data_IF_708592094976
#
_entry.id   IF_708592094976
#
_cell.length_a   1.000
_cell.length_b   1.000
_cell.length_c   1.000
_cell.angle_alpha   90.00
_cell.angle_beta   90.00
_cell.angle_gamma   90.00
#
_symmetry.space_group_name_H-M   'P 1'
#
loop_
_entity.id
_entity.type
_entity.pdbx_description
1 polymer ?
#
# COMPACT_ATOMS: atom_id res chain seq x y z
N UNK A 1 -12.81 -31.45 -32.99
CA UNK A 1 -12.38 -31.55 -31.88
C UNK A 1 -12.86 -29.89 -31.37
N UNK A 2 -13.47 -29.55 -30.10
CA UNK A 2 -14.30 -28.89 -30.08
C UNK A 2 -13.26 -27.44 -29.29
N UNK A 3 -13.15 -26.26 -29.30
CA UNK A 3 -12.19 -25.09 -28.49
C UNK A 3 -12.06 -25.66 -27.20
N UNK A 4 -12.89 -26.16 -26.32
CA UNK A 4 -13.01 -26.36 -25.15
C UNK A 4 -11.64 -27.40 -25.06
N UNK A 5 -11.26 -28.43 -25.85
CA UNK A 5 -10.59 -29.30 -25.49
C UNK A 5 -9.05 -28.69 -25.58
N UNK A 6 -8.77 -27.75 -26.11
CA UNK A 6 -7.29 -27.57 -26.85
C UNK A 6 -7.35 -26.36 -25.53
N UNK A 7 -7.91 -25.85 -25.25
CA UNK A 7 -7.50 -25.21 -23.83
C UNK A 7 -7.28 -25.33 -22.49
N UNK A 8 -7.73 -26.87 -22.36
CA UNK A 8 -7.44 -27.68 -21.26
C UNK A 8 -5.79 -27.94 -21.35
N UNK A 9 -5.23 -27.60 -22.50
CA UNK A 9 -3.77 -29.01 -22.65
C UNK A 9 -2.69 -28.18 -22.20
N UNK A 10 -3.08 -26.14 -22.39
CA UNK A 10 -1.59 -25.27 -22.21
C UNK A 10 -1.47 -25.37 -20.94
N UNK A 11 0.11 -25.62 -20.43
CA UNK A 11 0.71 -25.08 -19.22
C UNK A 11 -0.03 -24.46 -18.63
N UNK A 12 -0.09 -22.96 -18.71
CA UNK A 12 -0.55 -21.90 -17.78
C UNK A 12 -2.11 -22.23 -17.22
N UNK A 13 -3.50 -23.09 -17.94
CA UNK A 13 -4.83 -23.87 -17.18
C UNK A 13 -4.34 -24.65 -16.35
N UNK A 14 -3.04 -25.36 -16.32
CA UNK A 14 -2.70 -26.83 -15.39
C UNK A 14 -2.30 -26.01 -13.93
N UNK A 15 -1.35 -25.33 -13.76
CA UNK A 15 -1.17 -24.29 -12.64
C UNK A 15 -2.21 -23.70 -12.13
N UNK A 16 -3.00 -22.73 -12.82
CA UNK A 16 -4.20 -21.94 -12.56
C UNK A 16 -5.23 -22.82 -11.99
N UNK A 17 -5.57 -23.95 -11.88
CA UNK A 17 -6.51 -24.71 -11.75
C UNK A 17 -6.58 -24.75 -10.20
N UNK A 18 -5.80 -25.12 -8.88
CA UNK A 18 -6.26 -24.92 -7.69
C UNK A 18 -6.61 -23.48 -7.65
N UNK A 19 -6.08 -22.05 -8.02
CA UNK A 19 -6.28 -21.18 -7.84
C UNK A 19 -8.33 -20.85 -8.37
N UNK A 20 -8.22 -21.11 -9.64
CA UNK A 20 -9.65 -20.90 -10.45
C UNK A 20 -10.13 -22.31 -9.63
N UNK A 21 -10.31 -23.33 -8.88
CA UNK A 21 -11.12 -24.52 -8.26
C UNK A 21 -11.34 -23.90 -7.06
N UNK A 22 -10.60 -22.79 -6.46
CA UNK A 22 -10.47 -22.14 -5.17
C UNK A 22 -11.76 -20.89 -5.16
N UNK A 23 -11.16 -20.05 -6.37
CA UNK A 23 -12.28 -19.37 -6.42
C UNK A 23 -13.53 -19.91 -6.74
N UNK A 24 -14.01 -20.91 -7.90
CA UNK A 24 -15.22 -21.47 -8.18
C UNK A 24 -15.84 -22.22 -6.77
N UNK A 25 -14.94 -22.30 -6.29
CA UNK A 25 -15.59 -22.99 -4.69
C UNK A 25 -16.29 -21.95 -4.08
N UNK A 26 -15.32 -21.14 -4.06
CA UNK A 26 -16.29 -19.80 -3.22
C UNK A 26 -17.50 -19.20 -4.09
N UNK A 27 -16.90 -19.00 -5.44
CA UNK A 27 -18.47 -18.50 -6.00
C UNK A 27 -19.54 -19.10 -6.36
N UNK A 28 -19.87 -20.66 -6.40
CA UNK A 28 -20.72 -21.73 -6.59
C UNK A 28 -21.21 -22.06 -4.97
N UNK A 29 -20.57 -21.13 -3.72
CA UNK A 29 -21.00 -21.43 -2.84
C UNK A 29 -22.47 -20.95 -2.62
N UNK A 30 -23.12 -21.76 -1.42
CA UNK A 30 -24.86 -21.36 -1.18
C UNK A 30 -24.97 -19.76 -1.07
N UNK A 31 -25.98 -19.52 -2.37
CA UNK A 31 -26.16 -18.05 -1.97
C UNK A 31 -26.46 -17.20 -0.87
N UNK A 32 -25.24 -16.01 -0.85
CA UNK A 32 -25.26 -15.61 0.53
C UNK A 32 -26.92 -15.38 1.05
N UNK A 33 -27.24 -15.75 1.94
CA UNK A 33 -28.00 -15.15 3.17
C UNK A 33 -27.27 -14.20 3.98
N UNK A 34 -27.05 -12.94 3.40
CA UNK A 34 -26.33 -11.92 4.36
C UNK A 34 -25.12 -12.43 5.21
N UNK A 35 -24.16 -11.80 3.92
CA UNK A 35 -22.82 -12.16 4.54
C UNK A 35 -22.60 -11.29 5.78
N UNK A 36 -22.21 -12.13 7.04
CA UNK A 36 -22.09 -11.11 8.48
C UNK A 36 -21.34 -10.09 8.15
N UNK A 37 -21.77 -8.68 8.56
CA UNK A 37 -21.58 -7.88 9.07
C UNK A 37 -19.39 -8.19 9.07
N UNK A 38 -18.62 -7.17 7.98
CA UNK A 38 -17.59 -7.26 8.55
C UNK A 38 -16.68 -6.93 9.65
N UNK A 39 -15.87 -8.02 10.35
CA UNK A 39 -15.78 -7.57 11.98
C UNK A 39 -15.25 -5.96 11.65
N UNK A 40 -15.61 -5.23 12.38
CA UNK A 40 -14.44 -4.04 12.68
C UNK A 40 -13.95 -4.13 12.77
N UNK A 41 -13.02 -3.11 11.78
CA UNK A 41 -11.25 -3.47 12.00
C UNK A 41 -11.11 -3.34 13.43
N UNK A 42 -10.46 -4.25 13.97
CA UNK A 42 -9.92 -4.85 14.80
C UNK A 42 -8.98 -3.72 15.60
N UNK A 43 -9.66 -2.87 16.51
CA UNK A 43 -9.22 -1.92 17.25
C UNK A 43 -7.97 -2.70 18.14
N UNK A 44 -6.62 -2.67 17.38
CA UNK A 44 -5.16 -2.51 18.18
C UNK A 44 -4.89 -1.90 19.03
N UNK A 45 -4.97 -2.21 20.18
CA UNK A 45 -4.46 -1.39 21.05
C UNK A 45 -3.07 -2.30 21.41
N UNK A 46 -2.08 -1.20 21.93
CA UNK A 46 -0.49 -1.96 22.14
C UNK A 46 -0.90 -2.54 23.50
N UNK A 47 -0.41 -3.62 23.98
CA UNK A 47 0.01 -3.59 25.10
C UNK A 47 0.84 -2.49 25.46
N UNK A 48 0.34 -2.32 26.44
CA UNK A 48 1.35 -0.79 27.09
C UNK A 48 2.44 -0.91 27.19
N UNK A 49 3.46 -0.56 26.09
CA UNK A 49 4.63 -0.16 26.59
C UNK A 49 5.52 -0.25 27.46
N UNK A 50 5.61 -0.50 28.76
CA UNK A 50 6.71 0.48 30.33
C UNK A 50 7.34 1.02 29.38
N UNK A 51 7.09 2.26 29.39
CA UNK A 51 8.14 3.64 29.50
C UNK A 51 8.72 3.66 30.47
N UNK A 52 9.86 3.56 30.26
CA UNK A 52 10.95 3.84 31.65
C UNK A 52 10.72 4.97 32.14
N UNK A 53 10.31 5.90 31.73
CA UNK A 53 9.69 7.48 32.70
C UNK A 53 8.54 7.97 31.83
N UNK A 54 7.51 7.61 32.64
CA UNK A 54 6.01 7.95 32.62
C UNK A 54 6.05 9.62 32.55
N UNK A 55 6.06 10.48 31.40
CA UNK A 55 5.93 12.09 31.77
C UNK A 55 4.63 12.07 31.60
N UNK A 56 4.08 13.10 31.97
CA UNK A 56 2.46 13.79 31.44
C UNK A 56 2.53 14.06 30.18
N UNK A 57 3.44 14.36 29.18
CA UNK A 57 3.63 14.69 28.22
C UNK A 57 3.54 13.24 27.17
N UNK A 58 4.05 12.26 27.70
CA UNK A 58 4.31 11.07 26.77
C UNK A 58 2.86 10.35 27.27
N UNK A 59 1.95 10.19 28.32
CA UNK A 59 0.80 9.80 29.04
C UNK A 59 -0.05 10.52 27.65
N UNK A 60 -0.13 12.07 27.70
CA UNK A 60 -1.09 12.61 26.48
C UNK A 60 -0.77 12.37 25.42
N UNK A 61 0.24 12.11 24.73
CA UNK A 61 0.44 11.08 23.01
C UNK A 61 -0.23 9.26 23.18
N UNK A 62 0.39 8.98 24.03
CA UNK A 62 -0.18 7.86 24.27
C UNK A 62 -1.61 7.26 24.60
N UNK A 63 -2.49 8.19 25.41
CA UNK A 63 -4.15 8.38 24.74
C UNK A 63 -4.34 9.10 23.86
N UNK A 64 -3.80 9.98 23.11
CA UNK A 64 -4.06 10.18 21.64
C UNK A 64 -3.89 9.17 20.64
N UNK A 65 -2.46 7.93 20.31
CA UNK A 65 -2.31 7.22 19.45
C UNK A 65 -3.52 6.17 20.20
N UNK A 66 -4.06 5.72 21.31
CA UNK A 66 -4.60 4.61 21.52
C UNK A 66 -6.48 5.31 20.89
N UNK A 67 -6.67 6.01 20.86
CA UNK A 67 -7.95 6.21 20.36
C UNK A 67 -7.77 6.25 18.84
N UNK A 68 -7.20 5.92 17.87
CA UNK A 68 -6.97 6.03 16.60
C UNK A 68 -6.16 4.38 16.13
N UNK A 69 -7.21 3.72 14.96
CA UNK A 69 -6.47 2.65 14.40
C UNK A 69 -5.37 3.09 13.45
N UNK A 70 -4.21 2.66 13.80
CA UNK A 70 -2.52 2.28 12.95
C UNK A 70 -2.90 1.59 12.30
N UNK A 71 -2.11 1.81 10.74
CA UNK A 71 -1.93 0.94 9.96
C UNK A 71 -0.43 0.62 9.66
N UNK A 72 0.27 1.70 10.27
CA UNK A 72 1.68 1.49 10.57
C UNK A 72 2.23 1.68 11.28
N UNK A 73 2.90 0.87 11.88
CA UNK A 73 3.92 0.85 13.24
C UNK A 73 4.54 2.24 12.67
N UNK A 74 4.43 3.30 13.71
CA UNK A 74 5.81 4.09 13.21
C UNK A 74 5.75 4.63 14.94
N UNK A 75 7.61 5.01 14.58
CA UNK A 75 8.29 5.79 15.63
C UNK A 75 8.25 7.00 16.07
N UNK A 76 7.52 7.34 16.97
CA UNK A 76 6.88 8.84 17.48
C UNK A 76 7.99 9.50 18.07
N UNK A 77 9.15 8.55 18.44
CA UNK A 77 10.15 9.25 19.18
C UNK A 77 9.80 8.78 21.44
N UNK A 78 10.93 9.40 21.98
CA UNK A 78 10.16 9.29 23.48
C UNK A 78 9.97 7.87 23.73
N UNK A 79 10.59 6.77 23.19
CA UNK A 79 10.15 5.38 23.03
C UNK A 79 8.72 4.89 22.59
N UNK A 80 8.11 5.58 21.97
CA UNK A 80 6.27 5.76 21.65
C UNK A 80 6.45 5.19 20.57
N UNK A 81 5.94 3.51 20.10
CA UNK A 81 5.20 3.78 18.61
C UNK A 81 3.74 3.28 18.43
N UNK A 82 3.70 3.32 17.63
CA UNK A 82 1.96 3.03 17.13
C UNK A 82 1.89 1.61 16.95
N UNK A 83 0.18 1.25 17.47
CA UNK A 83 0.50 -0.17 17.26
C UNK A 83 -0.59 -0.77 15.85
N UNK A 84 0.31 -0.52 14.60
CA UNK A 84 0.27 -0.34 13.55
C UNK A 84 -0.23 -2.04 13.17
N UNK A 85 -0.82 -1.96 12.18
CA UNK A 85 -1.07 -3.33 11.69
C UNK A 85 -0.19 -3.77 11.10
N UNK A 86 0.76 -3.31 10.57
CA UNK A 86 2.23 -3.84 9.47
C UNK A 86 2.87 -2.69 10.40
N UNK A 87 4.30 -3.35 10.54
CA UNK A 87 5.65 -3.13 11.44
C UNK A 87 6.46 -3.25 10.23
N UNK A 88 7.30 -2.19 9.55
CA UNK A 88 7.80 -2.20 8.19
C UNK A 88 9.53 -1.78 9.24
N UNK A 89 9.61 -1.50 10.42
CA UNK A 89 10.76 -0.69 10.77
C UNK A 89 12.21 -2.33 10.95
N UNK A 90 11.52 -3.31 11.66
CA UNK A 90 12.48 -4.24 11.65
C UNK A 90 13.07 -4.90 10.23
N UNK A 91 11.93 -4.82 8.81
CA UNK A 91 12.68 -5.28 7.82
C UNK A 91 13.16 -4.08 6.73
N UNK A 92 12.86 -2.64 7.47
CA UNK A 92 13.10 -1.69 6.79
C UNK A 92 14.27 -1.21 5.92
N UNK A 93 15.62 -1.98 6.37
CA UNK A 93 16.93 -2.05 5.54
C UNK A 93 17.00 -3.03 4.61
N UNK A 94 15.68 -3.67 4.10
CA UNK A 94 15.48 -4.69 2.62
C UNK A 94 15.03 -3.75 1.75
N UNK A 95 14.36 -2.37 1.74
CA UNK A 95 13.54 -1.83 1.46
C UNK A 95 14.63 -1.51 0.46
N UNK A 96 14.61 -0.91 -0.90
CA UNK A 96 15.10 -0.22 -1.84
C UNK A 96 15.49 1.19 -1.64
N UNK A 97 15.24 1.97 -0.88
CA UNK A 97 14.84 3.16 -0.74
C UNK A 97 16.18 3.78 -0.21
N UNK A 98 17.13 4.89 -0.87
CA UNK A 98 18.23 5.14 -0.71
C UNK A 98 18.43 5.37 0.77
N UNK A 99 19.55 5.06 1.47
CA UNK A 99 19.74 5.21 2.51
C UNK A 99 20.08 6.74 2.76
N UNK A 100 20.73 7.96 1.97
CA UNK A 100 20.58 9.30 2.09
C UNK A 100 19.76 9.74 0.78
N UNK A 101 18.85 10.18 1.55
CA UNK A 101 17.95 11.35 0.35
C UNK A 101 18.51 13.04 0.82
N UNK A 102 19.23 13.21 1.37
CA UNK A 102 20.06 14.94 0.68
C UNK A 102 20.06 15.33 0.02
N UNK A 103 19.45 16.52 -0.03
CA UNK A 103 18.73 17.91 -0.87
C UNK A 103 17.68 17.52 -2.01
N UNK A 104 17.02 15.64 -1.89
CA UNK A 104 16.42 15.56 -2.90
C UNK A 104 14.96 16.16 -2.02
N UNK A 105 14.22 16.10 -3.45
CA UNK A 105 12.36 15.83 -3.34
C UNK A 105 12.04 14.79 -3.09
N UNK A 106 10.84 14.38 -2.53
CA UNK A 106 10.68 13.03 -2.71
C UNK A 106 9.41 13.17 -2.24
N UNK A 107 8.35 11.89 -3.15
CA UNK A 107 7.11 11.56 -3.27
C UNK A 107 6.55 10.68 -2.35
N UNK A 108 5.31 10.60 -1.85
CA UNK A 108 4.95 9.13 -0.95
C UNK A 108 3.84 9.13 -1.43
N UNK A 109 3.34 8.43 -2.23
CA UNK A 109 1.84 8.10 -2.88
C UNK A 109 0.97 7.12 -1.75
N UNK A 110 0.12 8.04 -1.92
CA UNK A 110 -1.17 7.24 -0.55
C UNK A 110 -0.55 6.82 0.51
N UNK A 111 -0.10 7.95 1.01
CA UNK A 111 0.69 7.94 2.15
C UNK A 111 0.42 7.44 3.52
N UNK A 112 -1.18 7.24 3.76
CA UNK A 112 -1.92 6.71 4.76
C UNK A 112 -1.08 7.38 6.33
N UNK A 113 -0.78 6.43 7.04
CA UNK A 113 -0.20 7.32 8.39
C UNK A 113 0.99 8.14 8.33
N UNK A 114 1.60 7.96 7.36
CA UNK A 114 2.67 9.06 6.83
C UNK A 114 4.43 8.28 7.18
N UNK A 115 4.51 6.48 7.15
CA UNK A 115 5.54 5.65 7.79
C UNK A 115 6.63 6.11 6.79
N UNK A 116 6.28 5.83 5.42
CA UNK A 116 7.37 6.13 4.46
C UNK A 116 7.43 7.62 4.03
N UNK A 117 6.34 8.89 3.84
CA UNK A 117 6.82 9.94 4.11
C UNK A 117 7.52 10.35 5.27
N UNK A 118 7.71 10.13 6.66
CA UNK A 118 8.39 10.15 7.74
C UNK A 118 9.95 9.68 7.68
N UNK A 119 10.01 8.15 6.70
CA UNK A 119 11.24 7.59 6.91
C UNK A 119 12.20 8.36 5.76
N UNK A 120 11.49 9.13 4.53
CA UNK A 120 11.91 10.24 3.51
C UNK A 120 12.48 11.02 4.65
N UNK A 121 12.10 11.77 4.96
CA UNK A 121 12.51 12.80 5.91
C UNK A 121 13.65 12.51 6.64
N UNK A 122 13.57 11.26 7.46
CA UNK A 122 14.71 11.11 8.33
C UNK A 122 15.80 11.17 7.60
N UNK A 123 15.42 10.46 6.50
CA UNK A 123 16.70 10.21 5.31
C UNK A 123 17.18 11.22 5.16
N UNK A 124 17.15 12.50 5.48
CA UNK A 124 17.40 13.76 5.44
C UNK A 124 17.06 14.71 3.68
N UNK A 125 15.77 14.27 3.23
CA UNK A 125 15.51 14.76 1.99
C UNK A 125 15.07 16.70 2.45
N UNK A 126 15.35 16.93 1.33
CA UNK A 126 15.60 18.41 1.72
C UNK A 126 13.36 18.86 1.62
N UNK A 127 12.62 17.80 0.80
CA UNK A 127 11.39 18.43 0.69
C UNK A 127 10.91 16.57 0.45
N UNK A 128 9.46 16.78 1.57
CA UNK A 128 9.17 15.16 1.23
C UNK A 128 7.43 15.76 1.24
N UNK A 129 6.79 15.58 0.01
CA UNK A 129 5.21 15.54 -0.31
C UNK A 129 4.77 14.41 -0.10
N UNK A 130 3.45 14.48 0.85
CA UNK A 130 3.38 13.37 1.33
C UNK A 130 1.62 13.08 0.45
N UNK A 131 0.84 12.27 -0.13
CA UNK A 131 -0.16 12.70 -1.27
C UNK A 131 -1.20 11.40 -0.71
N UNK A 132 -1.78 12.02 -0.84
CA UNK A 132 -3.44 10.87 -0.17
C UNK A 132 -4.86 11.26 -0.58
N UNK A 133 -6.08 10.78 -0.45
CA UNK A 133 -7.25 11.15 -0.56
C UNK A 133 -7.55 12.06 1.58
N UNK A 134 -8.50 12.43 1.01
CA UNK A 134 -8.91 12.94 2.52
C UNK A 134 -10.48 12.39 2.82
N UNK A 135 -10.88 11.84 2.24
CA UNK A 135 -12.08 11.07 2.44
C UNK A 135 -11.85 9.48 1.80
N UNK A 136 -12.55 8.80 3.13
CA UNK A 136 -12.99 7.26 2.77
C UNK A 136 -14.34 7.07 1.69
N UNK A 137 -14.63 8.28 1.28
CA UNK A 137 -15.38 8.48 0.38
C UNK A 137 -15.24 8.36 -1.07
N UNK A 138 -13.62 8.70 -1.28
CA UNK A 138 -12.83 9.10 -2.64
C UNK A 138 -12.10 7.83 -2.67
N UNK A 139 -12.08 6.72 -2.00
CA UNK A 139 -11.83 5.61 -2.44
C UNK A 139 -12.43 5.06 -3.54
N UNK A 140 -11.29 4.19 -4.64
CA UNK A 140 -11.54 3.52 -6.18
C UNK A 140 -12.43 2.65 -5.71
N UNK A 141 -12.88 2.24 -5.08
CA UNK A 141 -13.82 0.91 -4.86
C UNK A 141 -15.32 1.12 -5.16
N UNK A 142 -16.05 -0.08 -5.35
CA UNK A 142 -17.31 -0.97 -5.80
C UNK A 142 -18.26 0.37 -5.23
N UNK A 143 -19.41 0.86 -5.86
CA UNK A 143 -20.29 1.51 -5.11
C UNK A 143 -21.06 0.84 -4.03
N UNK A 144 -20.86 -0.54 -3.85
CA UNK A 144 -21.54 -1.13 -2.47
C UNK A 144 -21.15 -1.03 -1.73
N UNK A 145 -19.34 -0.62 -1.60
CA UNK A 145 -18.41 -0.28 -0.83
C UNK A 145 -18.80 0.90 0.04
N UNK A 146 -19.33 1.34 -0.91
CA UNK A 146 -19.35 2.99 -0.35
C UNK A 146 -20.65 2.95 0.51
N UNK A 147 -21.95 2.29 -0.13
CA UNK A 147 -22.91 2.27 0.65
C UNK A 147 -23.02 1.97 1.61
N UNK A 148 -21.72 0.50 2.11
CA UNK A 148 -22.07 0.34 3.29
C UNK A 148 -21.43 0.96 4.03
N UNK A 149 -19.88 1.97 3.91
CA UNK A 149 -19.68 2.47 4.49
C UNK A 149 -20.40 3.85 5.55
N UNK A 150 -21.26 4.28 3.94
CA UNK A 150 -22.54 5.14 4.53
C UNK A 150 -23.40 4.80 5.59
N UNK A 151 -24.06 3.21 5.12
CA UNK A 151 -24.46 2.82 6.43
C UNK A 151 -24.41 2.92 7.42
N UNK A 152 -22.83 2.33 7.88
CA UNK A 152 -22.11 1.70 9.07
C UNK A 152 -21.52 3.04 9.91
N UNK A 153 -21.87 4.48 9.05
CA UNK A 153 -21.34 5.65 9.39
C UNK A 153 -20.27 5.98 10.06
N UNK A 154 -19.14 5.15 8.80
CA UNK A 154 -18.05 5.46 8.75
C UNK A 154 -17.69 7.08 8.69
N UNK A 155 -16.89 7.84 9.48
CA UNK A 155 -16.12 9.21 9.68
C UNK A 155 -15.76 8.88 8.05
N UNK A 156 -15.97 9.74 7.55
CA UNK A 156 -15.41 10.83 5.96
C UNK A 156 -14.19 10.92 5.99
N UNK A 157 -13.56 11.38 6.76
CA UNK A 157 -11.99 11.99 6.67
C UNK A 157 -11.09 10.78 7.35
N UNK A 158 -9.94 10.83 6.33
CA UNK A 158 -8.80 9.94 6.09
C UNK A 158 -7.77 10.94 6.76
N UNK A 159 -6.11 10.60 6.80
CA UNK A 159 -5.19 11.06 7.67
C UNK A 159 -5.35 10.86 9.16
N UNK A 160 -5.92 10.97 9.98
CA UNK A 160 -6.08 11.27 11.00
C UNK A 160 -4.80 11.03 12.03
N UNK A 161 -4.27 9.04 11.52
CA UNK A 161 -2.47 8.82 11.71
C UNK A 161 -1.50 9.85 11.12
N UNK A 162 -1.82 10.18 10.21
CA UNK A 162 -0.77 10.91 9.98
C UNK A 162 -0.71 12.49 10.58
N UNK A 163 -1.66 13.24 10.63
CA UNK A 163 -2.25 14.60 11.82
C UNK A 163 -1.33 13.86 13.19
N UNK A 164 -1.53 13.05 13.88
CA UNK A 164 -1.08 12.53 15.05
C UNK A 164 0.12 13.17 14.92
N UNK A 165 0.94 11.30 14.14
CA UNK A 165 2.05 11.05 13.72
C UNK A 165 3.22 12.35 13.34
N UNK A 166 2.53 13.22 12.57
CA UNK A 166 3.15 14.27 11.95
C UNK A 166 3.54 15.87 13.23
N UNK A 167 2.19 15.90 13.81
CA UNK A 167 2.70 16.50 15.23
C UNK A 167 3.25 16.24 16.44
N UNK A 168 3.48 15.30 16.69
CA UNK A 168 4.03 14.56 17.46
C UNK A 168 5.28 14.45 17.19
N UNK A 169 5.85 14.24 15.71
CA UNK A 169 7.06 14.08 15.14
C UNK A 169 7.56 15.23 14.95
N UNK A 170 6.85 16.57 15.26
CA UNK A 170 7.73 17.63 14.86
C UNK A 170 8.21 18.06 13.35
N UNK A 171 7.24 17.08 12.22
CA UNK A 171 7.41 16.74 11.06
C UNK A 171 7.32 17.94 10.15
N UNK A 172 8.31 18.04 9.38
CA UNK A 172 7.94 19.20 7.99
C UNK A 172 7.38 18.61 6.80
N UNK A 173 6.77 17.04 6.59
CA UNK A 173 6.42 16.75 5.74
C UNK A 173 5.10 17.12 5.07
N UNK A 174 4.94 17.49 4.05
CA UNK A 174 4.10 18.17 3.59
C UNK A 174 2.67 17.39 2.73
N UNK A 175 1.93 17.03 3.80
CA UNK A 175 0.61 16.33 3.21
C UNK A 175 -0.47 17.10 2.25
N UNK A 176 -0.70 16.75 1.41
CA UNK A 176 -1.00 17.15 -0.28
C UNK A 176 -2.33 16.75 -0.22
N UNK A 177 -3.46 16.76 -0.72
CA UNK A 177 -4.75 16.29 -1.13
C UNK A 177 -4.80 15.80 -2.39
N UNK A 178 -4.68 14.77 -2.72
CA UNK A 178 -4.81 14.88 -4.40
C UNK A 178 -5.12 12.84 -4.58
N UNK A 179 -6.05 12.46 -5.43
CA UNK A 179 -5.87 11.09 -6.37
C UNK A 179 -4.71 11.12 -6.98
N UNK A 180 -4.20 9.65 -6.94
CA UNK A 180 -3.24 9.58 -8.17
C UNK A 180 -3.39 9.71 -9.28
N UNK A 181 -4.38 9.75 -9.67
CA UNK A 181 -5.30 9.84 -11.40
C UNK A 181 -5.40 11.25 -11.06
N UNK A 182 -4.54 12.04 -10.51
CA UNK A 182 -4.53 14.00 -10.74
C UNK A 182 -3.64 14.18 -10.41
N UNK A 183 -2.45 13.30 -10.32
CA UNK A 183 -0.96 13.48 -10.02
C UNK A 183 -0.25 13.75 -11.44
N UNK A 184 -0.02 14.92 -11.53
CA UNK A 184 0.76 15.37 -12.79
C UNK A 184 1.81 16.48 -12.29
N UNK A 185 2.99 16.60 -13.07
CA UNK A 185 4.08 17.70 -13.29
C UNK A 185 3.64 19.08 -13.33
N UNK A 186 2.71 19.47 -13.53
CA UNK A 186 1.81 20.70 -13.77
C UNK A 186 1.63 20.97 -11.92
N UNK A 187 0.85 20.33 -11.53
CA UNK A 187 0.10 20.75 -10.07
C UNK A 187 1.08 20.28 -9.06
N UNK A 188 2.18 19.36 -9.16
CA UNK A 188 3.20 19.14 -8.18
C UNK A 188 4.65 18.84 -8.53
N UNK A 189 4.81 20.02 -9.89
CA UNK A 189 6.35 19.40 -9.99
C UNK A 189 7.15 18.03 -10.65
N UNK A 190 8.18 17.78 -10.56
CA UNK A 190 9.19 16.72 -10.43
C UNK A 190 9.73 16.62 -8.94
N UNK A 191 9.71 15.08 -8.75
CA UNK A 191 10.56 14.57 -7.58
C UNK A 191 12.05 13.51 -7.90
N UNK A 192 12.76 13.96 -7.60
CA UNK A 192 14.07 12.66 -7.36
C UNK A 192 13.97 11.42 -7.24
N UNK A 193 12.99 11.27 -5.97
CA UNK A 193 12.48 9.78 -5.26
C UNK A 193 10.98 9.86 -5.15
N UNK A 194 10.88 8.98 -5.58
CA UNK A 194 8.98 8.29 -5.23
C UNK A 194 8.65 6.95 -4.22
N UNK A 195 7.92 6.67 -3.77
CA UNK A 195 7.49 5.81 -3.02
C UNK A 195 6.05 5.33 -3.08
N UNK A 196 5.74 4.24 -3.78
CA UNK A 196 4.23 3.84 -3.77
C UNK A 196 4.43 1.87 -3.32
N UNK A 197 3.62 2.18 -2.05
CA UNK A 197 3.51 0.37 -1.82
C UNK A 197 1.86 0.03 -1.25
N UNK A 198 1.89 -1.08 -1.96
CA UNK A 198 0.23 -1.38 -1.50
C UNK A 198 -0.77 -0.47 -2.03
N UNK A 199 -0.65 0.09 -2.82
CA UNK A 199 -1.56 1.06 -3.51
C UNK A 199 -2.20 0.78 -5.42
N UNK A 200 -1.71 -0.17 -5.98
CA UNK A 200 -1.93 -0.81 -7.52
C UNK A 200 -2.38 -1.36 -7.44
N UNK A 201 -3.22 -2.46 -6.31
CA UNK A 201 -3.94 -3.59 -6.53
C UNK A 201 -5.16 -2.62 -6.11
N UNK A 202 -5.62 -2.03 -5.57
CA UNK A 202 -6.67 -0.97 -4.48
C UNK A 202 -7.24 -0.19 -5.53
N UNK A 203 -6.98 0.11 -6.72
CA UNK A 203 -7.65 1.12 -7.42
C UNK A 203 -7.43 0.63 -8.93
N UNK A 204 -8.86 0.88 -9.58
CA UNK A 204 -9.00 0.56 -11.24
C UNK A 204 -8.00 0.39 -12.18
N UNK A 205 -7.46 1.39 -12.04
CA UNK A 205 -6.84 1.55 -13.18
C UNK A 205 -5.28 1.90 -12.91
N UNK A 206 -4.48 0.97 -12.73
CA UNK A 206 -3.26 0.63 -11.80
C UNK A 206 -2.15 1.45 -13.00
N UNK A 207 -2.56 1.06 -14.68
CA UNK A 207 -1.89 1.66 -15.54
C UNK A 207 -1.64 2.84 -15.72
N UNK A 208 -2.57 3.67 -15.30
CA UNK A 208 -3.06 5.32 -14.97
C UNK A 208 -2.31 5.62 -14.08
N UNK A 209 -2.45 5.44 -13.14
CA UNK A 209 -1.62 5.14 -12.06
C UNK A 209 0.42 5.52 -12.12
N UNK A 210 0.35 4.34 -12.54
CA UNK A 210 1.67 4.43 -12.67
C UNK A 210 2.31 5.17 -13.99
N UNK A 211 1.76 5.69 -15.39
CA UNK A 211 2.14 6.69 -15.85
C UNK A 211 2.02 8.18 -15.23
N UNK A 212 1.15 8.55 -14.43
CA UNK A 212 0.76 9.73 -13.48
C UNK A 212 2.60 9.79 -12.74
N UNK A 213 2.64 8.93 -11.63
CA UNK A 213 3.61 8.63 -11.24
C UNK A 213 5.02 8.73 -11.58
N UNK A 214 5.49 7.69 -13.36
CA UNK A 214 6.46 8.13 -13.73
C UNK A 214 6.26 9.53 -14.80
N UNK A 215 5.45 10.37 -15.05
CA UNK A 215 5.48 11.60 -15.77
C UNK A 215 5.89 12.85 -14.57
N UNK A 216 5.68 12.58 -12.83
CA UNK A 216 6.37 13.28 -11.88
C UNK A 216 7.78 12.22 -11.74
N UNK A 217 8.51 11.57 -12.26
CA UNK A 217 9.53 11.13 -11.79
C UNK A 217 11.08 11.35 -12.33
N UNK A 218 11.38 12.37 -11.68
CA UNK A 218 12.70 12.86 -12.26
C UNK A 218 13.80 11.50 -12.06
N UNK A 219 13.73 10.87 -11.16
CA UNK A 219 14.93 10.40 -11.02
C UNK A 219 14.28 8.58 -10.62
N UNK A 220 14.13 8.29 -9.90
CA UNK A 220 14.02 6.61 -9.75
C UNK A 220 12.18 6.94 -8.88
N UNK A 221 11.35 5.59 -8.83
CA UNK A 221 10.27 5.46 -8.01
C UNK A 221 10.54 3.79 -7.55
N UNK A 222 10.00 3.60 -6.18
CA UNK A 222 9.73 2.52 -5.47
C UNK A 222 8.53 2.15 -5.82
N UNK A 223 8.87 1.24 -5.84
CA UNK A 223 7.28 -0.02 -6.12
C UNK A 223 6.88 -1.23 -5.30
N UNK A 224 6.25 -1.47 -4.15
CA UNK A 224 6.02 -2.49 -3.54
C UNK A 224 4.88 -2.95 -3.72
N UNK A 225 4.80 -4.05 -3.94
CA UNK A 225 3.57 -4.66 -3.99
C UNK A 225 2.95 -5.83 -3.76
N UNK A 226 1.77 -6.36 -3.69
CA UNK A 226 1.18 -7.85 -3.60
C UNK A 226 1.31 -8.53 -4.87
N UNK A 227 1.61 -9.79 -4.58
CA UNK A 227 1.42 -11.02 -5.98
C UNK A 227 1.15 -12.32 -5.93
N UNK A 228 0.43 -12.68 -6.66
CA UNK A 228 0.65 -14.44 -6.51
C UNK A 228 1.40 -15.41 -6.22
N UNK A 229 1.92 -15.58 -5.19
CA UNK A 229 3.08 -16.49 -5.23
C UNK A 229 2.85 -17.91 -6.04
N UNK A 230 4.08 -17.72 -6.67
CA UNK A 230 4.62 -19.00 -7.56
C UNK A 230 4.08 -18.53 -9.27
N UNK A 231 3.92 -17.49 -9.12
CA UNK A 231 3.50 -16.81 -10.64
C UNK A 231 5.13 -16.43 -11.17
N UNK A 232 5.90 -16.72 -10.82
CA UNK A 232 7.10 -16.52 -11.56
C UNK A 232 7.42 -16.96 -12.70
N UNK A 233 7.53 -15.80 -13.77
CA UNK A 233 8.09 -16.88 -15.51
C UNK A 233 6.47 -17.00 -15.91
N UNK A 234 5.45 -17.18 -15.50
CA UNK A 234 4.19 -17.18 -16.01
C UNK A 234 4.02 -16.22 -17.02
N UNK A 235 4.67 -15.24 -17.00
CA UNK A 235 4.81 -13.73 -17.96
C UNK A 235 3.63 -12.71 -17.30
N UNK A 236 3.58 -11.70 -17.65
CA UNK A 236 2.57 -10.39 -17.09
C UNK A 236 1.05 -10.56 -17.28
N UNK A 237 0.60 -10.88 -15.96
CA UNK A 237 -1.00 -11.06 -16.31
C UNK A 237 -1.68 -10.51 -14.95
N UNK A 238 -2.85 -10.36 -14.78
CA UNK A 238 -3.88 -9.48 -14.06
C UNK A 238 -4.77 -10.18 -13.67
N UNK A 239 -5.43 -10.44 -12.43
CA UNK A 239 -6.86 -10.92 -11.98
C UNK A 239 -7.73 -10.38 -11.95
N UNK A 240 -8.78 -10.41 -12.29
CA UNK A 240 -9.96 -8.88 -11.44
C UNK A 240 -10.35 -9.79 -9.84
N UNK A 241 -10.34 -9.26 -9.06
CA UNK A 241 -10.86 -9.93 -7.73
C UNK A 241 -12.26 -9.05 -7.17
N UNK A 242 -12.53 -8.04 -7.69
CA UNK A 242 -13.94 -7.20 -7.38
C UNK A 242 -13.70 -6.61 -5.99
N UNK A 243 -13.09 -7.02 -5.09
CA UNK A 243 -13.11 -6.57 -4.01
C UNK A 243 -13.84 -7.58 -2.82
N UNK A 244 -14.48 -8.91 -3.72
CA UNK A 244 -14.65 -10.29 -2.90
C UNK A 244 -14.26 -10.53 -2.00
N UNK A 245 -12.82 -10.49 -1.71
CA UNK A 245 -12.42 -10.91 -0.31
C UNK A 245 -11.85 -9.67 0.73
N UNK A 246 -11.48 -9.03 -0.02
CA UNK A 246 -10.97 -8.23 1.00
C UNK A 246 -10.63 -6.58 0.16
N UNK A 247 -9.87 -5.80 -0.02
CA UNK A 247 -10.09 -4.18 -0.67
C UNK A 247 -8.95 -4.26 -2.19
N UNK A 248 -9.11 -5.30 -2.84
CA UNK A 248 -8.13 -5.08 -3.98
C UNK A 248 -9.17 -5.26 -4.69
N UNK A 249 -8.64 -4.85 -6.02
CA UNK A 249 -9.61 -4.75 -7.58
C UNK A 249 -8.55 -6.05 -8.11
N UNK A 250 -7.27 -6.27 -7.75
CA UNK A 250 -6.65 -7.06 -8.25
C UNK A 250 -5.50 -8.22 -8.14
N UNK A 251 -5.19 -9.09 -8.24
CA UNK A 251 -3.83 -10.16 -8.25
C UNK A 251 -3.49 -9.94 -9.78
N UNK A 252 -2.10 -9.54 -8.72
CA UNK A 252 -0.75 -9.18 -9.56
C UNK A 252 -0.03 -10.88 -9.97
N UNK A 253 -0.02 -11.34 -11.15
CA UNK A 253 1.42 -12.40 -11.33
C UNK A 253 2.64 -11.00 -11.15
N UNK A 254 3.67 -12.06 -10.81
CA UNK A 254 4.74 -11.60 -9.97
C UNK A 254 5.65 -10.59 -11.45
N UNK A 255 5.46 -11.18 -12.66
CA UNK A 255 5.78 -10.20 -13.70
C UNK A 255 4.97 -8.96 -14.06
N UNK A 256 4.24 -8.67 -13.88
CA UNK A 256 2.99 -7.93 -14.07
C UNK A 256 3.38 -6.57 -13.70
N UNK A 257 3.96 -5.81 -12.78
CA UNK A 257 4.35 -4.47 -12.40
C UNK A 257 5.60 -4.48 -12.79
N UNK A 258 6.60 -5.18 -13.31
CA UNK A 258 7.58 -4.69 -14.01
C UNK A 258 7.49 -4.25 -15.80
N UNK A 259 6.83 -4.95 -16.31
CA UNK A 259 6.10 -4.76 -17.27
C UNK A 259 4.97 -3.55 -17.37
N UNK A 260 4.51 -3.93 -16.85
CA UNK A 260 3.31 -2.20 -16.90
C UNK A 260 4.49 -0.82 -16.08
N UNK A 261 5.29 -0.98 -15.60
CA UNK A 261 6.10 0.27 -15.19
C UNK A 261 7.00 0.40 -16.50
N UNK A 262 7.52 -0.42 -17.03
CA UNK A 262 7.92 -0.19 -18.46
C UNK A 262 7.04 0.50 -19.47
N UNK A 263 5.59 -0.14 -20.12
CA UNK A 263 4.81 0.26 -20.56
C UNK A 263 4.19 1.21 -20.49
N UNK A 264 4.05 1.78 -18.92
CA UNK A 264 4.31 3.45 -18.48
C UNK A 264 4.80 4.53 -18.44
N UNK A 265 5.95 3.95 -18.96
CA UNK A 265 7.47 4.86 -19.69
C UNK A 265 8.81 5.19 -19.13
N UNK A 266 8.56 4.15 -17.83
CA UNK A 266 10.03 4.38 -17.11
C UNK A 266 10.65 3.79 -18.09
N UNK A 267 12.07 4.40 -18.32
CA UNK A 267 12.94 3.84 -18.77
C UNK A 267 14.01 2.54 -18.56
N UNK A 268 14.03 2.32 -17.45
CA UNK A 268 14.39 0.73 -16.91
C UNK A 268 13.63 0.66 -15.68
N UNK A 269 13.60 -0.89 -15.53
CA UNK A 269 13.19 -1.18 -14.16
C UNK A 269 13.94 -2.73 -13.82
N UNK A 270 14.12 -2.75 -12.11
CA UNK A 270 15.13 -3.38 -11.43
C UNK A 270 14.46 -3.90 -10.91
N UNK A 271 14.71 -5.51 -10.70
CA UNK A 271 13.42 -6.15 -10.01
C UNK A 271 14.95 -6.36 -8.03
N UNK A 272 13.73 -5.69 -7.24
CA UNK A 272 14.84 -5.84 -6.23
C UNK A 272 14.56 -7.57 -5.66
N UNK A 273 15.08 -8.23 -4.23
CA UNK A 273 14.79 -9.59 -3.43
C UNK A 273 13.01 -9.29 -3.00
N UNK A 274 12.21 -9.98 -2.69
CA UNK A 274 11.38 -9.95 -2.01
C UNK A 274 11.37 -9.74 -0.55
N UNK A 275 10.11 -9.41 -0.32
CA UNK A 275 10.36 -9.27 1.06
C UNK A 275 8.62 -9.69 2.15
N UNK A 276 9.00 -10.20 3.43
CA UNK A 276 7.72 -10.54 3.91
C UNK A 276 7.43 -9.63 4.80
N UNK A 277 6.22 -9.00 4.64
CA UNK A 277 5.49 -8.28 5.18
C UNK A 277 4.69 -9.16 6.60
N UNK A 278 5.01 -8.64 7.48
CA UNK A 278 4.56 -9.46 8.67
C UNK A 278 2.86 -8.66 9.12
N UNK A 279 1.82 -9.34 9.47
CA UNK A 279 0.79 -8.43 9.87
C UNK A 279 1.00 -8.24 11.36
N UNK A 280 0.67 -7.54 12.12
CA UNK A 280 0.58 -8.08 13.88
C UNK A 280 -0.94 -8.78 14.29
N UNK A 281 -1.67 -9.02 13.68
CA UNK A 281 -2.53 -10.07 13.78
C UNK A 281 -2.25 -10.99 13.26
N UNK A 282 -1.17 -12.16 12.43
CA UNK A 282 -1.09 -12.62 11.73
C UNK A 282 0.43 -13.13 11.64
N UNK A 283 0.98 -13.23 12.54
CA UNK A 283 2.67 -12.73 12.67
C UNK A 283 3.00 -14.22 11.85
N UNK A 284 2.57 -15.13 11.84
CA UNK A 284 3.35 -16.54 11.05
C UNK A 284 2.03 -16.72 9.99
N UNK A 285 1.52 -15.69 9.33
CA UNK A 285 1.70 -15.80 7.82
C UNK A 285 1.49 -14.31 7.65
N UNK A 286 3.29 -14.30 6.71
CA UNK A 286 3.51 -13.41 6.24
C UNK A 286 3.02 -12.87 5.01
N UNK A 287 2.94 -11.90 4.48
CA UNK A 287 2.60 -11.42 2.70
C UNK A 287 3.53 -11.36 1.91
N UNK A 288 3.72 -11.91 1.52
CA UNK A 288 4.90 -11.37 0.25
C UNK A 288 4.82 -10.46 -0.64
N UNK A 289 6.05 -9.50 -0.88
CA UNK A 289 5.95 -8.59 -1.24
C UNK A 289 7.16 -8.25 -3.04
N UNK A 290 6.36 -8.19 -3.86
CA UNK A 290 7.71 -7.69 -4.92
C UNK A 290 8.39 -6.27 -4.32
N UNK A 291 9.62 -6.22 -5.00
CA UNK A 291 9.59 -4.56 -4.54
C UNK A 291 10.45 -4.34 -5.79
N UNK A 292 10.57 -3.40 -6.66
CA UNK A 292 10.52 -2.78 -7.94
C UNK A 292 11.57 -1.52 -8.02
N UNK A 293 12.52 -1.11 -8.57
CA UNK A 293 13.07 0.35 -8.61
C UNK A 293 12.46 0.42 -10.49
N UNK A 294 12.06 1.27 -10.60
CA UNK A 294 11.79 1.92 -11.90
C UNK A 294 12.66 3.24 -11.98
N UNK A 295 13.14 3.59 -12.96
CA UNK A 295 14.56 4.48 -13.36
C UNK A 295 14.21 5.50 -13.95
N UNK A 296 13.75 6.66 -14.42
CA UNK A 296 14.14 7.28 -15.16
C UNK A 296 15.46 8.26 -15.59
N UNK A 297 15.37 8.37 -16.54
CA UNK A 297 16.98 9.24 -17.48
C UNK A 297 16.37 10.67 -17.91
N UNK A 298 15.98 11.65 -16.75
CA UNK A 298 15.54 12.70 -17.50
C UNK A 298 16.51 13.57 -16.70
#
# INVERSE_FOLDING_TARGET
MSLRQTVARSLPYRIARPAVRALRARLNGPSATSAPAAPPMPVYFPRTLALPEDTPEQRAIVEEVKQHSWYHTIDLGQGIRTPGRFDHIPPLHHYPMPLDLTGKRCLDVATFDGFWAFEMERRGAAEVVALDIDSWLDLDVPPYILEDFKRRGVTTKTGVGFEIAHKVRNSKVDRRICNVYDLSPEKFGEFDFVFCSDVLVHITNPIRALENICAVTKGEAVFVEGYAPGSAGMGPWITLLAQLDNSAWWMFGRDFLSKAALAAGFARVEASPDIDVRQRATPDAPMQRLMLRAINNR
#
